data_IF_338836611524
#
_entry.id   IF_338836611524
#
_cell.length_a   1.000
_cell.length_b   1.000
_cell.length_c   1.000
_cell.angle_alpha   90.00
_cell.angle_beta   90.00
_cell.angle_gamma   90.00
#
_symmetry.space_group_name_H-M   'P 1'
#
loop_
_entity.id
_entity.type
_entity.pdbx_description
1 polymer ?
#
# COMPACT_ATOMS: atom_id res chain seq x y z
N UNK A 1 -28.26 14.17 37.32
CA UNK A 1 -28.07 14.43 35.90
C UNK A 1 -26.68 14.19 35.50
N UNK A 2 -25.50 14.81 36.52
CA UNK A 2 -24.14 14.55 36.04
C UNK A 2 -23.87 13.23 36.00
N UNK A 3 -24.20 12.24 36.29
CA UNK A 3 -23.18 11.19 36.18
C UNK A 3 -23.83 10.49 34.52
N UNK A 4 -24.60 10.77 33.97
CA UNK A 4 -24.44 10.80 32.52
C UNK A 4 -23.04 11.23 31.33
N UNK A 5 -22.97 12.41 31.85
CA UNK A 5 -22.10 13.05 31.16
C UNK A 5 -20.75 12.96 30.92
N UNK A 6 -20.30 12.38 32.09
CA UNK A 6 -19.03 11.27 32.47
C UNK A 6 -18.67 10.59 31.79
N UNK A 7 -19.72 9.45 32.44
CA UNK A 7 -19.94 8.18 31.91
C UNK A 7 -19.77 7.95 30.12
N UNK A 8 -20.53 9.03 29.99
CA UNK A 8 -20.30 9.18 27.93
C UNK A 8 -19.04 9.56 27.64
N UNK A 9 -18.65 10.48 28.50
CA UNK A 9 -17.33 10.85 27.81
C UNK A 9 -16.42 10.14 27.67
N UNK A 10 -16.23 10.12 29.18
CA UNK A 10 -15.24 8.45 29.49
C UNK A 10 -15.32 7.18 28.61
N UNK A 11 -16.60 7.04 27.98
CA UNK A 11 -16.47 5.64 26.84
C UNK A 11 -16.24 6.43 25.78
N UNK A 12 -16.76 7.50 24.86
CA UNK A 12 -16.25 8.04 23.80
C UNK A 12 -14.59 8.29 23.78
N UNK A 13 -13.55 8.69 24.93
CA UNK A 13 -12.61 8.49 25.25
C UNK A 13 -11.96 7.25 25.00
N UNK A 14 -12.54 6.38 25.82
CA UNK A 14 -12.35 5.09 25.57
C UNK A 14 -11.75 4.32 24.26
N UNK A 15 -13.36 4.63 23.48
CA UNK A 15 -13.87 4.06 22.28
C UNK A 15 -12.60 5.06 20.99
N UNK A 16 -12.44 6.25 21.63
CA UNK A 16 -11.26 6.70 20.50
C UNK A 16 -9.68 6.58 20.50
N UNK A 17 -9.73 6.24 21.95
CA UNK A 17 -8.30 5.71 21.97
C UNK A 17 -7.99 4.35 21.40
N UNK A 18 -8.94 3.39 21.40
CA UNK A 18 -9.19 2.68 20.86
C UNK A 18 -8.78 2.41 18.91
N UNK A 19 -9.55 3.03 18.54
CA UNK A 19 -9.96 3.02 17.19
C UNK A 19 -8.19 3.83 16.39
N UNK A 20 -7.71 4.67 17.42
CA UNK A 20 -6.42 5.70 17.67
C UNK A 20 -5.23 4.35 17.30
N UNK A 21 -5.11 3.75 18.29
CA UNK A 21 -4.40 2.46 18.61
C UNK A 21 -4.34 1.22 17.18
N UNK A 22 -5.51 0.86 16.75
CA UNK A 22 -5.49 0.05 16.16
C UNK A 22 -5.01 0.91 14.55
N UNK A 23 -5.57 2.42 14.26
CA UNK A 23 -4.77 2.78 13.34
C UNK A 23 -3.23 2.60 13.26
N UNK A 24 -2.54 2.99 14.63
CA UNK A 24 -1.11 3.08 15.01
C UNK A 24 -0.74 1.70 14.32
N UNK A 25 -1.22 0.76 15.37
CA UNK A 25 -1.19 -0.52 14.59
C UNK A 25 -1.01 -0.91 13.05
N UNK A 26 -1.95 -0.75 12.38
CA UNK A 26 -1.84 -1.29 11.50
C UNK A 26 -0.94 -0.01 10.36
N UNK A 27 -0.37 1.15 11.25
CA UNK A 27 0.31 1.91 10.61
C UNK A 27 1.94 1.01 10.62
N UNK A 28 1.93 0.52 12.04
CA UNK A 28 3.05 0.25 12.05
C UNK A 28 2.92 -1.50 11.37
N UNK A 29 2.32 -2.17 10.99
CA UNK A 29 2.52 -3.45 10.43
C UNK A 29 2.53 -2.90 8.51
N UNK A 30 1.97 -1.61 8.32
CA UNK A 30 2.70 -1.48 6.81
C UNK A 30 3.54 -1.50 6.39
N UNK A 31 4.38 -0.62 7.70
CA UNK A 31 5.31 -0.15 7.55
C UNK A 31 6.78 -1.20 7.83
N UNK A 32 6.20 -2.31 8.59
CA UNK A 32 6.92 -3.75 8.32
C UNK A 32 7.27 -4.53 7.46
N UNK A 33 5.25 -4.74 6.84
CA UNK A 33 5.67 -5.35 5.66
C UNK A 33 6.13 -4.54 4.23
N UNK A 34 6.11 -3.31 4.27
CA UNK A 34 7.16 -2.45 3.42
C UNK A 34 8.08 -2.78 3.47
N UNK A 35 8.97 -2.74 4.54
CA UNK A 35 10.53 -3.20 5.00
C UNK A 35 10.79 -4.08 4.41
N UNK A 36 10.26 -5.35 4.84
CA UNK A 36 10.41 -6.77 4.46
C UNK A 36 10.32 -6.90 2.60
N UNK A 37 9.07 -6.59 2.37
CA UNK A 37 8.59 -6.63 0.61
C UNK A 37 10.20 -5.91 0.06
N UNK A 38 10.63 -4.83 0.39
CA UNK A 38 11.62 -4.11 0.25
C UNK A 38 13.41 -4.68 0.05
N UNK A 39 13.14 -5.72 1.12
CA UNK A 39 14.37 -6.88 1.36
C UNK A 39 14.46 -7.74 0.30
N UNK A 40 13.19 -8.46 0.28
CA UNK A 40 12.81 -9.66 -0.45
C UNK A 40 13.13 -9.35 -1.86
N UNK A 41 12.43 -8.22 -2.55
CA UNK A 41 12.91 -7.62 -3.69
C UNK A 41 14.71 -7.92 -4.32
N UNK A 42 15.23 -6.77 -2.72
CA UNK A 42 16.84 -6.91 -3.48
C UNK A 42 17.49 -8.52 -3.60
N UNK A 43 16.95 -9.45 -2.15
CA UNK A 43 17.29 -10.60 -1.91
C UNK A 43 16.96 -11.29 -3.49
N UNK A 44 15.88 -11.27 -4.03
CA UNK A 44 15.21 -11.71 -5.45
C UNK A 44 16.13 -11.36 -6.48
N UNK A 45 16.81 -10.38 -6.86
CA UNK A 45 17.04 -9.51 -7.73
C UNK A 45 16.00 -8.97 -8.70
N UNK A 46 15.23 -8.21 -7.85
CA UNK A 46 14.05 -7.46 -8.21
C UNK A 46 14.28 -5.94 -8.04
N UNK A 47 14.20 -5.23 -9.34
CA UNK A 47 14.12 -3.89 -9.02
C UNK A 47 13.03 -3.40 -8.36
N UNK A 48 13.50 -2.75 -6.71
CA UNK A 48 12.61 -2.65 -5.39
C UNK A 48 12.37 -0.87 -5.74
N UNK A 49 12.39 -0.40 -7.15
CA UNK A 49 11.43 0.64 -7.68
C UNK A 49 10.43 0.84 -7.81
N UNK A 50 9.90 -0.81 -8.63
CA UNK A 50 8.73 -1.08 -8.84
C UNK A 50 7.89 -0.71 -7.52
N UNK A 51 8.21 -0.85 -6.91
CA UNK A 51 7.63 -1.49 -5.02
C UNK A 51 6.83 0.58 -5.27
N UNK A 52 7.44 1.33 -5.23
CA UNK A 52 7.10 2.34 -5.41
C UNK A 52 6.09 3.15 -6.36
N UNK A 53 6.75 2.56 -7.47
CA UNK A 53 5.66 2.77 -8.30
C UNK A 53 4.22 2.44 -8.30
N UNK A 54 4.44 0.98 -8.03
CA UNK A 54 2.60 0.55 -7.48
C UNK A 54 2.28 1.40 -6.37
N UNK A 55 3.09 2.09 -5.68
CA UNK A 55 1.98 2.80 -4.48
C UNK A 55 1.85 4.39 -4.90
N UNK A 56 2.31 4.90 -6.35
CA UNK A 56 2.44 5.94 -6.48
C UNK A 56 1.10 5.61 -7.50
N UNK A 57 0.83 4.58 -8.16
CA UNK A 57 -0.23 4.57 -8.89
C UNK A 57 -1.62 4.65 -7.88
N UNK A 58 -1.68 4.47 -6.69
CA UNK A 58 -2.28 5.12 -5.82
C UNK A 58 -2.59 6.20 -5.14
N UNK A 59 -1.81 7.05 -5.31
CA UNK A 59 -1.47 8.26 -4.85
C UNK A 59 -2.43 9.14 -5.61
N UNK A 60 -2.59 9.20 -6.92
CA UNK A 60 -3.07 9.65 -7.82
C UNK A 60 -4.81 9.71 -8.12
N UNK A 61 -5.18 8.57 -7.24
CA UNK A 61 -7.08 8.35 -7.32
C UNK A 61 -7.46 8.70 -6.09
N UNK A 62 -8.03 9.94 -5.52
CA UNK A 62 -8.51 10.18 -4.31
C UNK A 62 -9.82 10.40 -4.77
N UNK A 63 -10.06 10.47 -5.93
CA UNK A 63 -11.60 11.65 -6.26
C UNK A 63 -12.33 10.60 -7.41
N UNK A 64 -11.51 9.72 -8.78
CA UNK A 64 -12.36 9.45 -10.12
C UNK A 64 -12.41 7.95 -9.97
N UNK A 65 -12.06 7.37 -9.15
CA UNK A 65 -11.71 6.01 -9.69
C UNK A 65 -12.71 5.05 -8.73
N UNK A 66 -13.16 4.03 -9.60
CA UNK A 66 -15.07 3.01 -9.37
C UNK A 66 -14.30 2.03 -8.70
N UNK A 67 -14.60 2.36 -7.19
CA UNK A 67 -14.59 1.20 -5.64
C UNK A 67 -12.76 1.45 -5.73
N UNK A 68 -12.43 1.50 -4.68
CA UNK A 68 -10.91 1.22 -4.49
C UNK A 68 -10.77 -0.20 -4.32
N UNK A 69 -9.89 -0.72 -4.91
CA UNK A 69 -9.34 -1.96 -5.08
C UNK A 69 -9.33 -2.79 -3.87
N UNK A 70 -9.86 -4.01 -3.29
CA UNK A 70 -9.80 -4.73 -2.48
C UNK A 70 -8.98 -4.66 -1.11
N UNK A 71 -7.35 -4.60 -1.55
CA UNK A 71 -6.40 -4.21 -1.15
C UNK A 71 -6.04 -3.35 -0.48
N UNK A 72 -6.68 -2.11 -1.00
CA UNK A 72 -6.45 -0.79 0.28
C UNK A 72 -7.91 -0.55 0.99
N UNK A 73 -8.93 -2.03 1.00
CA UNK A 73 -9.39 -2.33 1.89
C UNK A 73 -9.08 -2.39 3.16
N UNK A 74 -8.12 -3.64 2.84
CA UNK A 74 -7.42 -4.44 4.13
C UNK A 74 -5.71 -3.37 4.71
N UNK A 75 -5.32 -2.68 3.56
CA UNK A 75 -4.37 -1.94 3.61
C UNK A 75 -4.18 -0.95 2.98
N UNK A 76 -4.54 0.26 3.68
CA UNK A 76 -4.50 1.16 3.34
C UNK A 76 -3.42 2.21 3.22
N UNK A 77 -3.61 2.83 1.95
CA UNK A 77 -2.21 3.97 2.05
C UNK A 77 -2.14 5.04 3.03
N UNK A 78 -0.71 4.91 3.73
CA UNK A 78 -0.57 6.16 4.40
C UNK A 78 0.76 7.26 3.32
N UNK A 79 0.40 8.08 3.53
CA UNK A 79 0.72 9.37 2.79
C UNK A 79 2.78 9.44 3.28
N UNK A 80 3.65 8.75 3.90
CA UNK A 80 4.72 8.06 3.80
C UNK A 80 5.51 7.27 3.60
N UNK A 81 4.36 5.80 2.84
CA UNK A 81 4.87 4.73 2.68
C UNK A 81 5.90 4.87 1.35
N UNK A 82 5.69 5.97 0.69
CA UNK A 82 7.06 6.03 -0.71
C UNK A 82 8.27 6.97 -0.13
N UNK A 83 7.38 7.98 1.06
CA UNK A 83 8.88 8.53 1.45
C UNK A 83 9.72 7.49 2.22
N UNK A 84 9.27 6.78 2.92
CA UNK A 84 9.50 5.83 3.73
C UNK A 84 10.51 4.65 2.56
N UNK A 85 10.47 4.09 2.00
CA UNK A 85 10.88 3.16 0.74
C UNK A 85 12.01 4.28 0.33
N UNK A 86 11.57 5.33 -0.22
CA UNK A 86 12.98 6.16 -1.04
C UNK A 86 14.07 6.11 0.50
N UNK A 87 13.33 6.30 1.62
CA UNK A 87 14.91 6.41 2.60
C UNK A 87 15.38 4.83 2.82
N UNK A 88 14.90 3.63 2.29
CA UNK A 88 15.90 2.63 2.15
C UNK A 88 16.93 2.66 0.90
N UNK A 89 16.92 3.42 -0.11
CA UNK A 89 18.02 3.56 -1.00
C UNK A 89 19.25 4.48 -0.25
N UNK A 90 20.01 3.69 -1.04
CA UNK A 90 20.42 3.41 -2.33
C UNK A 90 20.60 1.41 -1.94
N UNK A 91 19.98 1.19 -3.30
CA UNK A 91 20.12 -0.54 -3.05
C UNK A 91 20.65 -0.44 -4.63
N UNK A 92 20.97 -2.22 -4.75
CA UNK A 92 21.63 -1.90 -6.62
C UNK A 92 20.83 -2.04 -7.41
N UNK A 93 20.76 -1.27 -8.68
CA UNK A 93 19.85 -0.69 -9.66
C UNK A 93 20.34 -1.73 -10.63
N UNK A 94 21.03 -2.21 -10.57
CA UNK A 94 21.59 -3.36 -11.73
C UNK A 94 21.00 -4.78 -11.54
N UNK A 95 19.71 -4.55 -11.03
CA UNK A 95 19.11 -5.25 -10.75
C UNK A 95 17.69 -5.88 -11.88
N UNK A 96 17.92 -6.70 -12.64
CA UNK A 96 17.05 -6.87 -13.88
C UNK A 96 15.96 -8.08 -14.24
N UNK A 97 15.84 -8.74 -12.68
CA UNK A 97 14.99 -10.14 -13.07
C UNK A 97 14.02 -9.68 -12.94
N UNK A 98 12.85 -9.88 -13.84
CA UNK A 98 11.83 -9.82 -13.52
C UNK A 98 10.89 -10.16 -12.55
N UNK A 99 9.91 -10.12 -11.90
CA UNK A 99 9.00 -10.33 -10.86
C UNK A 99 8.22 -11.53 -11.28
N UNK A 100 7.96 -11.93 -12.47
CA UNK A 100 6.97 -12.83 -13.07
C UNK A 100 7.94 -13.20 -13.89
N UNK A 101 8.74 -14.16 -14.21
CA UNK A 101 9.52 -14.37 -15.37
C UNK A 101 8.61 -15.29 -16.55
N UNK A 102 8.41 -14.94 -17.77
CA UNK A 102 7.75 -15.92 -18.90
C UNK A 102 5.92 -15.22 -18.84
N UNK A 103 6.02 -14.72 -18.08
CA UNK A 103 4.56 -13.55 -17.95
C UNK A 103 4.75 -12.00 -19.00
N UNK A 104 3.84 -12.30 -19.83
CA UNK A 104 4.07 -10.75 -20.57
C UNK A 104 2.56 -10.03 -20.14
N UNK A 105 2.75 -8.92 -19.88
CA UNK A 105 1.91 -7.42 -19.40
C UNK A 105 1.08 -7.99 -20.29
N UNK A 106 0.83 -8.00 -21.51
CA UNK A 106 -0.19 -7.89 -22.52
C UNK A 106 -1.28 -9.34 -21.94
N UNK A 107 -0.47 -10.67 -21.69
CA UNK A 107 -1.07 -11.36 -21.11
C UNK A 107 -1.42 -11.04 -19.57
N UNK A 108 -1.43 -10.69 -18.90
CA UNK A 108 -1.57 -10.36 -17.79
C UNK A 108 -3.03 -9.37 -18.17
N UNK A 109 -2.84 -8.68 -18.78
CA UNK A 109 -4.25 -7.49 -19.15
C UNK A 109 -5.38 -8.32 -19.62
N UNK A 110 -4.98 -9.26 -21.23
CA UNK A 110 -5.87 -10.06 -21.55
C UNK A 110 -6.86 -10.93 -21.02
N UNK A 111 -6.29 -11.26 -19.34
CA UNK A 111 -6.98 -11.62 -17.86
C UNK A 111 -8.20 -11.01 -17.92
N UNK A 112 -7.73 -10.17 -17.50
CA UNK A 112 -8.96 -9.02 -17.36
C UNK A 112 -10.20 -8.30 -18.19
N UNK A 113 -9.91 -9.43 -19.36
CA UNK A 113 -11.07 -8.60 -20.44
C UNK A 113 -10.72 -7.92 -20.94
N UNK A 114 -9.56 -7.06 -21.50
CA UNK A 114 -9.35 -6.14 -21.90
C UNK A 114 -9.18 -6.57 -23.63
N UNK A 115 -10.71 -5.89 -24.12
CA UNK A 115 -10.06 -5.80 -26.08
C UNK A 115 -10.10 -4.54 -26.04
N UNK A 116 -9.29 -3.55 -25.97
CA UNK A 116 -9.09 -2.66 -26.42
C UNK A 116 -8.00 -1.84 -27.17
N UNK A 117 -8.20 -1.44 -28.09
CA UNK A 117 -6.82 -0.94 -29.16
C UNK A 117 -5.56 -0.43 -28.44
N UNK A 118 -4.59 -1.33 -29.08
CA UNK A 118 -3.27 -1.06 -28.69
C UNK A 118 -2.91 0.83 -29.65
N UNK A 119 -2.55 1.13 -28.62
CA UNK A 119 -1.68 2.30 -29.24
C UNK A 119 -0.27 2.07 -29.88
N UNK A 120 -0.19 2.85 -30.47
CA UNK A 120 1.63 2.49 -31.09
C UNK A 120 2.22 2.84 -30.41
#
# INVERSE_FOLDING_TARGET
>A
ALSGDVSGAMTYGLESARILAELRYSRQDEEEADGEGHRLLVAAGVDPAGMMGFFETFKEEPGTAPTLPPYLSTHPTTKGRIERLRSLEPFPRSINNRLLPGLDWHAVRGICGGTGPLHP
#
